data_IF_197216331073
#
_entry.id   IF_197216331073
#
_cell.length_a   1.000
_cell.length_b   1.000
_cell.length_c   1.000
_cell.angle_alpha   90.00
_cell.angle_beta   90.00
_cell.angle_gamma   90.00
#
_symmetry.space_group_name_H-M   'P 1'
#
loop_
_entity.id
_entity.type
_entity.pdbx_description
1 polymer ?
#
# COMPACT_ATOMS: atom_id res chain seq x y z
N UNK A 1 -3.76 -14.21 10.01
CA UNK A 1 -4.38 -13.54 8.57
C UNK A 1 -4.18 -12.27 8.30
N UNK A 2 -4.34 -12.10 7.75
CA UNK A 2 -4.67 -10.68 7.05
C UNK A 2 -5.71 -11.00 5.77
N UNK A 3 -7.09 -10.07 5.92
CA UNK A 3 -7.98 -10.15 5.00
C UNK A 3 -7.72 -9.17 3.59
N UNK A 4 -7.10 -8.08 4.22
CA UNK A 4 -7.17 -6.39 3.48
C UNK A 4 -6.01 -5.98 3.73
N UNK A 5 -5.00 -5.48 2.50
CA UNK A 5 -4.43 -4.61 2.84
C UNK A 5 -4.38 -3.10 2.01
N UNK A 6 -4.40 -2.14 3.07
CA UNK A 6 -4.29 -0.50 2.49
C UNK A 6 -3.51 0.13 2.30
N UNK A 7 -2.82 0.56 1.27
CA UNK A 7 -1.43 1.34 1.43
C UNK A 7 -2.30 2.87 0.93
N UNK A 8 -1.74 3.56 1.78
CA UNK A 8 -1.69 5.45 1.56
C UNK A 8 -0.60 5.90 0.97
N UNK A 9 -0.83 6.72 -0.48
CA UNK A 9 0.06 7.00 -1.33
C UNK A 9 -0.07 8.63 -0.95
N UNK A 10 0.95 9.27 -0.61
CA UNK A 10 1.04 10.78 -0.44
C UNK A 10 2.17 11.27 -1.62
N UNK A 11 1.91 12.31 -2.31
CA UNK A 11 2.92 12.38 -3.16
C UNK A 11 4.14 13.27 -2.57
N UNK A 12 4.81 12.74 -2.05
CA UNK A 12 5.86 13.74 -1.52
C UNK A 12 7.18 12.42 -1.40
N UNK A 13 8.06 12.82 -2.11
CA UNK A 13 10.12 12.31 -1.91
C UNK A 13 10.60 12.08 -0.52
N UNK A 14 9.90 11.52 0.08
CA UNK A 14 10.70 11.08 1.79
C UNK A 14 12.42 11.73 1.98
N UNK A 15 13.12 10.58 0.67
CA UNK A 15 14.75 10.85 0.54
C UNK A 15 15.24 9.62 1.43
N UNK A 16 14.56 9.11 2.93
CA UNK A 16 15.30 8.00 3.47
C UNK A 16 13.68 8.02 4.37
N UNK A 17 14.03 6.50 5.27
CA UNK A 17 13.00 6.02 5.72
C UNK A 17 12.58 4.62 6.20
N UNK A 18 12.08 4.23 7.15
CA UNK A 18 11.63 2.94 7.17
C UNK A 18 10.93 2.19 5.97
N UNK A 19 10.89 1.13 5.62
CA UNK A 19 9.92 0.35 4.39
C UNK A 19 8.68 -0.45 4.95
N UNK A 20 7.81 0.04 4.40
CA UNK A 20 6.57 -0.55 4.54
C UNK A 20 6.60 -2.12 5.38
N UNK A 21 6.71 -2.47 4.12
CA UNK A 21 7.46 -4.36 4.15
C UNK A 21 8.37 -4.97 4.74
N UNK A 22 9.11 -4.59 6.14
CA UNK A 22 10.53 -5.00 6.42
C UNK A 22 10.26 -6.15 6.83
N UNK A 23 11.49 -7.37 6.76
CA UNK A 23 11.22 -8.89 7.40
C UNK A 23 10.08 -9.52 6.74
N UNK A 24 9.31 -9.48 5.32
CA UNK A 24 8.64 -9.92 4.28
C UNK A 24 10.07 -10.90 3.75
N UNK A 25 9.95 -12.47 3.56
CA UNK A 25 10.96 -13.24 3.28
C UNK A 25 10.11 -14.17 1.93
N UNK A 26 8.94 -13.79 1.53
CA UNK A 26 7.89 -14.74 1.00
C UNK A 26 7.30 -13.34 0.26
N UNK A 27 7.40 -13.60 -1.47
CA UNK A 27 6.66 -12.68 -2.78
C UNK A 27 4.87 -12.87 -1.98
N UNK A 28 4.21 -12.02 -1.38
CA UNK A 28 2.69 -11.89 -1.09
C UNK A 28 1.99 -11.33 -2.41
N UNK A 29 1.65 -12.23 -3.55
CA UNK A 29 1.11 -11.75 -4.76
C UNK A 29 -0.56 -11.09 -3.64
N UNK A 30 -0.78 -9.81 -4.43
CA UNK A 30 -2.27 -8.76 -3.86
C UNK A 30 -2.75 -8.15 -5.01
N UNK A 31 -4.31 -8.89 -5.13
CA UNK A 31 -4.81 -7.90 -5.99
C UNK A 31 -5.46 -7.15 -5.49
N UNK A 32 -5.56 -5.51 -6.50
CA UNK A 32 -6.09 -4.29 -6.40
C UNK A 32 -7.50 -4.53 -6.58
N UNK A 33 -8.36 -4.38 -5.67
CA UNK A 33 -9.82 -4.36 -5.38
C UNK A 33 -10.41 -2.96 -5.89
N UNK A 34 -9.41 -1.81 -5.09
CA UNK A 34 -10.48 -0.31 -5.26
C UNK A 34 -9.11 0.46 -5.33
N UNK A 35 -9.62 1.75 -5.87
CA UNK A 35 -8.57 3.05 -6.11
C UNK A 35 -9.55 4.12 -5.39
N UNK A 36 -8.81 4.98 -4.25
CA UNK A 36 -9.41 5.99 -3.99
C UNK A 36 -8.89 7.35 -4.28
N UNK A 37 -9.20 8.45 -4.69
CA UNK A 37 -8.09 9.49 -5.00
C UNK A 37 -9.07 10.49 -4.10
N UNK A 38 -8.37 11.45 -3.38
CA UNK A 38 -8.61 12.39 -2.33
C UNK A 38 -8.05 13.85 -2.73
N UNK A 39 -9.35 15.04 -2.89
CA UNK A 39 -8.65 15.91 -3.20
C UNK A 39 -7.55 16.77 -2.95
N UNK A 40 -6.78 16.73 -1.93
CA UNK A 40 -5.21 16.42 -1.14
C UNK A 40 -4.20 15.65 -1.96
N UNK A 41 -4.68 15.02 -3.05
CA UNK A 41 -3.80 14.63 -4.14
C UNK A 41 -3.07 13.00 -3.50
N UNK A 42 -3.99 12.28 -2.19
CA UNK A 42 -3.40 11.50 -2.05
C UNK A 42 -4.20 10.30 -2.36
N UNK A 43 -3.64 8.92 -2.87
CA UNK A 43 -4.79 7.92 -3.27
C UNK A 43 -4.51 6.63 -2.57
N UNK A 44 -5.65 6.05 -2.10
CA UNK A 44 -5.68 5.04 -1.13
C UNK A 44 -5.78 3.94 -1.74
N UNK A 45 -5.37 2.83 -1.97
CA UNK A 45 -5.11 1.31 -2.63
C UNK A 45 -5.59 0.51 -1.66
N UNK A 46 -6.66 -0.29 -2.04
CA UNK A 46 -7.23 -1.74 -1.31
C UNK A 46 -6.90 -2.67 -2.19
N UNK A 47 -6.43 -4.00 -1.65
CA UNK A 47 -5.90 -4.91 -1.84
C UNK A 47 -6.10 -6.13 -0.78
N UNK A 48 -6.23 -7.00 -1.82
CA UNK A 48 -6.66 -8.54 -1.13
C UNK A 48 -5.39 -9.52 -1.06
N UNK A 49 -4.98 -10.38 -0.72
CA UNK A 49 -4.16 -11.60 -1.16
C UNK A 49 -4.88 -12.18 -1.77
N UNK A 50 -4.02 -12.48 -2.99
CA UNK A 50 -4.48 -13.55 -3.80
C UNK A 50 -4.03 -14.96 -3.27
#
# INVERSE_FOLDING_TARGET
LIDEVRIFINPIVLGEGKTLFQGIQNRISLKLIQTKTFQSGNVLLYYQPL
#
